data_IF_872459688531
#
_entry.id   IF_872459688531
#
_cell.length_a   1.000
_cell.length_b   1.000
_cell.length_c   1.000
_cell.angle_alpha   90.00
_cell.angle_beta   90.00
_cell.angle_gamma   90.00
#
_symmetry.space_group_name_H-M   'P 1'
#
loop_
_entity.id
_entity.type
_entity.pdbx_description
1 polymer ?
#
# COMPACT_ATOMS: atom_id res chain seq x y z
N UNK A 1 42.48 -39.94 48.10
CA UNK A 1 41.00 -40.37 47.26
C UNK A 1 40.96 -39.26 46.73
N UNK A 2 41.29 -39.05 44.83
CA UNK A 2 39.92 -39.49 43.85
C UNK A 2 38.27 -38.63 44.03
N UNK A 3 38.68 -38.19 42.83
CA UNK A 3 38.36 -38.29 41.36
C UNK A 3 37.37 -37.07 40.54
N UNK A 4 38.25 -36.59 39.76
CA UNK A 4 38.10 -35.61 38.56
C UNK A 4 36.13 -35.27 38.50
N UNK A 5 36.10 -34.01 37.99
CA UNK A 5 34.69 -33.55 37.62
C UNK A 5 34.70 -32.99 36.03
N UNK A 6 34.60 -33.84 34.94
CA UNK A 6 33.69 -34.05 33.83
C UNK A 6 33.73 -33.00 33.30
N UNK A 7 34.00 -32.19 32.66
CA UNK A 7 34.07 -32.01 31.12
C UNK A 7 33.34 -33.17 30.39
N UNK A 8 32.45 -32.84 30.27
CA UNK A 8 31.54 -33.63 28.60
C UNK A 8 29.98 -33.57 29.12
N UNK A 9 29.72 -32.35 28.80
CA UNK A 9 28.24 -32.51 28.64
C UNK A 9 28.19 -30.98 27.83
N UNK A 10 28.75 -30.74 26.72
CA UNK A 10 28.15 -29.74 26.14
C UNK A 10 28.10 -30.29 24.28
N UNK A 11 27.98 -31.85 23.90
CA UNK A 11 27.80 -32.21 22.73
C UNK A 11 26.34 -32.97 22.36
N UNK A 12 25.29 -32.27 22.91
CA UNK A 12 23.98 -33.26 22.86
C UNK A 12 22.76 -32.67 22.09
N UNK A 13 22.68 -31.36 21.97
CA UNK A 13 21.31 -30.61 21.71
C UNK A 13 21.59 -29.89 20.50
N UNK A 14 22.72 -29.34 19.18
CA UNK A 14 23.36 -28.96 18.79
C UNK A 14 22.47 -29.09 17.44
N UNK A 15 22.67 -30.33 17.42
CA UNK A 15 22.71 -31.20 16.46
C UNK A 15 21.42 -31.88 15.92
N UNK A 16 20.09 -31.62 16.87
CA UNK A 16 18.63 -31.88 16.30
C UNK A 16 17.88 -30.92 15.78
N UNK A 17 17.99 -29.74 15.81
CA UNK A 17 17.33 -28.60 15.03
C UNK A 17 17.88 -28.28 13.84
N UNK A 18 19.45 -29.04 13.57
CA UNK A 18 19.94 -28.69 12.27
C UNK A 18 19.70 -29.92 10.94
N UNK A 19 18.84 -30.67 11.85
CA UNK A 19 17.98 -32.01 10.28
C UNK A 19 16.42 -31.53 10.45
N UNK A 20 16.00 -30.69 11.60
CA UNK A 20 14.96 -30.12 11.10
C UNK A 20 14.26 -28.98 10.29
N UNK A 21 15.95 -28.42 10.13
CA UNK A 21 15.76 -27.06 8.71
C UNK A 21 15.87 -27.58 7.55
N UNK A 22 16.35 -28.48 7.30
CA UNK A 22 16.82 -29.33 6.07
C UNK A 22 16.01 -30.11 5.66
N UNK A 23 15.20 -31.07 6.51
CA UNK A 23 13.88 -32.06 5.86
C UNK A 23 12.45 -31.09 5.28
N UNK A 24 12.84 -29.59 5.79
CA UNK A 24 11.20 -28.74 5.61
C UNK A 24 11.63 -27.96 4.14
N UNK A 25 12.24 -28.20 3.36
CA UNK A 25 12.49 -27.71 1.86
C UNK A 25 12.41 -29.15 0.64
N UNK A 26 11.61 -29.60 1.30
CA UNK A 26 11.31 -30.75 0.69
C UNK A 26 9.66 -31.09 0.09
N UNK A 27 8.93 -30.25 0.25
CA UNK A 27 7.30 -30.85 -0.56
C UNK A 27 6.87 -28.94 0.16
N UNK A 28 6.82 -28.52 -1.35
CA UNK A 28 6.29 -27.08 -1.13
C UNK A 28 6.70 -26.42 -2.94
N UNK A 29 6.13 -27.45 -3.98
CA UNK A 29 6.39 -26.85 -5.10
C UNK A 29 5.58 -25.14 -5.59
N UNK A 30 6.02 -24.17 -5.52
CA UNK A 30 5.58 -23.21 -5.89
C UNK A 30 4.73 -23.10 -7.49
N UNK A 31 3.84 -23.09 -7.47
CA UNK A 31 3.62 -23.00 -8.79
C UNK A 31 3.86 -22.00 -10.07
N UNK A 32 4.23 -22.39 -10.61
CA UNK A 32 4.65 -21.53 -11.81
C UNK A 32 4.12 -20.05 -12.09
N UNK A 33 4.69 -18.70 -11.74
CA UNK A 33 4.31 -17.62 -11.95
C UNK A 33 5.19 -17.52 -13.40
N UNK A 34 4.84 -18.00 -14.50
CA UNK A 34 5.16 -17.81 -16.02
C UNK A 34 3.80 -17.18 -16.86
N UNK A 35 3.21 -16.65 -16.21
CA UNK A 35 1.94 -16.57 -17.02
C UNK A 35 1.56 -15.17 -16.94
N UNK A 36 2.31 -14.48 -16.34
CA UNK A 36 2.39 -13.03 -16.27
C UNK A 36 2.82 -12.16 -17.86
N UNK A 37 3.73 -13.04 -18.54
CA UNK A 37 4.41 -12.34 -19.89
C UNK A 37 3.66 -12.26 -21.10
N UNK A 38 2.67 -13.02 -21.05
CA UNK A 38 2.15 -12.91 -22.09
C UNK A 38 0.47 -11.95 -22.04
N UNK A 39 0.10 -11.34 -20.97
CA UNK A 39 -0.47 -10.14 -21.14
C UNK A 39 0.04 -9.11 -21.32
N UNK A 40 1.20 -8.58 -21.38
CA UNK A 40 1.73 -7.39 -21.86
C UNK A 40 2.16 -7.44 -23.31
N UNK A 41 2.19 -8.87 -24.26
CA UNK A 41 2.97 -8.87 -25.40
C UNK A 41 1.35 -9.20 -26.40
N UNK A 42 0.30 -8.59 -26.09
CA UNK A 42 -1.07 -8.61 -26.67
C UNK A 42 -1.59 -7.23 -26.81
N UNK A 43 -1.35 -6.22 -26.14
CA UNK A 43 -1.73 -4.92 -26.24
C UNK A 43 -0.78 -3.57 -26.39
N UNK A 44 -0.30 -4.11 -27.56
CA UNK A 44 0.76 -2.91 -27.97
C UNK A 44 0.96 -3.51 -29.42
N UNK A 45 0.25 -3.03 -29.71
CA UNK A 45 -0.23 -2.84 -31.35
C UNK A 45 -1.71 -2.44 -32.37
N UNK A 46 -2.06 -1.00 -31.57
CA UNK A 46 -2.99 -0.49 -32.32
C UNK A 46 -2.56 1.03 -32.08
N UNK A 47 -1.86 1.29 -33.15
CA UNK A 47 -1.77 2.61 -33.89
C UNK A 47 -3.01 2.60 -34.94
N UNK A 48 -4.20 3.07 -35.74
CA UNK A 48 -5.64 2.64 -35.84
C UNK A 48 -5.82 4.59 -35.83
N UNK A 49 -5.79 5.08 -36.70
CA UNK A 49 -6.34 6.46 -37.08
C UNK A 49 -7.09 6.03 -37.67
N UNK A 50 -8.73 6.34 -36.98
CA UNK A 50 -9.76 6.80 -37.76
C UNK A 50 -10.39 7.69 -37.28
N UNK A 51 -10.95 8.98 -37.70
CA UNK A 51 -11.89 9.75 -37.94
C UNK A 51 -12.89 9.34 -39.13
N UNK A 52 -14.19 9.81 -39.13
CA UNK A 52 -15.00 10.91 -38.73
C UNK A 52 -16.43 10.57 -38.03
N UNK A 53 -16.72 11.21 -36.78
CA UNK A 53 -18.10 11.84 -37.51
C UNK A 53 -19.06 12.66 -36.66
N UNK A 54 -19.02 14.19 -36.70
CA UNK A 54 -19.87 15.17 -36.21
C UNK A 54 -21.31 14.96 -36.14
N UNK A 55 -21.63 14.82 -35.20
CA UNK A 55 -23.06 15.11 -34.51
C UNK A 55 -23.48 16.47 -33.39
N UNK A 56 -22.96 17.66 -33.84
CA UNK A 56 -23.25 18.81 -33.35
C UNK A 56 -24.75 19.08 -32.80
N UNK A 57 -24.90 18.95 -31.52
CA UNK A 57 -26.28 19.70 -31.56
C UNK A 57 -25.56 20.70 -30.33
N UNK A 58 -26.09 21.78 -30.72
CA UNK A 58 -26.19 23.23 -30.46
C UNK A 58 -26.69 23.62 -29.26
N UNK A 59 -25.74 23.68 -28.17
CA UNK A 59 -26.23 24.24 -26.53
C UNK A 59 -25.29 25.46 -26.55
N UNK A 60 -25.47 26.29 -27.15
CA UNK A 60 -24.67 27.68 -27.12
C UNK A 60 -25.61 28.64 -26.53
N UNK A 61 -25.81 28.55 -25.70
CA UNK A 61 -26.63 29.70 -24.73
C UNK A 61 -27.89 29.63 -23.39
N UNK A 62 -26.98 28.79 -22.75
CA UNK A 62 -27.57 29.18 -21.44
C UNK A 62 -26.52 28.42 -20.05
N UNK A 63 -25.56 29.71 -20.13
CA UNK A 63 -24.59 29.74 -19.29
C UNK A 63 -23.88 30.94 -18.78
N UNK A 64 -23.96 31.97 -20.28
CA UNK A 64 -22.54 32.75 -19.80
C UNK A 64 -23.10 34.42 -18.56
N UNK A 65 -22.82 34.09 -17.52
CA UNK A 65 -22.50 34.47 -16.58
C UNK A 65 -22.57 34.24 -14.62
N UNK A 66 -21.39 33.18 -15.20
CA UNK A 66 -20.62 33.02 -13.57
C UNK A 66 -19.76 33.07 -13.77
N UNK A 67 -18.15 33.95 -12.83
CA UNK A 67 -17.19 34.09 -13.26
C UNK A 67 -16.96 33.02 -12.39
N UNK A 68 -16.45 31.74 -12.87
CA UNK A 68 -15.77 30.43 -13.18
C UNK A 68 -14.28 30.76 -12.57
N UNK A 69 -14.31 31.01 -11.37
CA UNK A 69 -12.75 30.65 -10.78
C UNK A 69 -12.33 29.45 -11.17
N UNK A 70 -11.43 29.98 -12.44
CA UNK A 70 -10.51 28.42 -13.05
C UNK A 70 -9.63 28.05 -12.38
N UNK A 71 -10.16 27.10 -11.16
CA UNK A 71 -9.18 26.37 -11.09
C UNK A 71 -8.19 25.83 -12.07
N UNK A 72 -7.07 25.60 -11.41
CA UNK A 72 -6.10 25.19 -12.66
C UNK A 72 -6.50 23.24 -12.29
N UNK A 73 -6.12 22.94 -13.51
CA UNK A 73 -6.85 21.59 -14.11
C UNK A 73 -5.21 20.77 -13.22
N UNK A 74 -4.54 21.01 -12.29
CA UNK A 74 -3.38 20.15 -12.13
C UNK A 74 -2.83 21.02 -11.10
N UNK A 75 -2.41 20.80 -9.85
CA UNK A 75 -1.95 21.46 -8.99
C UNK A 75 -0.58 20.60 -8.69
N UNK A 76 0.99 20.57 -9.00
CA UNK A 76 1.83 20.06 -8.34
C UNK A 76 2.16 20.32 -6.74
N UNK A 77 1.45 19.37 -6.00
CA UNK A 77 1.87 19.03 -4.82
C UNK A 77 3.04 18.10 -4.41
N UNK A 78 4.26 18.91 -4.32
CA UNK A 78 5.67 18.55 -4.12
C UNK A 78 5.40 17.65 -2.16
N UNK A 79 4.80 16.94 -2.43
CA UNK A 79 4.78 15.59 -1.42
C UNK A 79 5.84 15.22 -1.16
N UNK A 80 6.88 15.29 0.12
CA UNK A 80 8.34 14.32 0.02
C UNK A 80 7.22 13.01 0.31
N UNK A 81 8.33 11.56 -0.76
CA UNK A 81 7.93 10.80 -0.81
C UNK A 81 8.41 9.89 0.10
N UNK A 82 8.59 8.41 0.38
CA UNK A 82 9.48 7.65 1.03
C UNK A 82 8.02 6.28 0.73
N UNK A 83 8.71 4.97 0.84
CA UNK A 83 8.28 3.42 0.65
C UNK A 83 8.09 3.11 2.00
N UNK A 84 7.15 2.37 2.36
CA UNK A 84 6.68 1.71 3.76
C UNK A 84 7.85 0.54 3.66
N UNK A 85 8.70 0.12 3.30
CA UNK A 85 9.99 -0.45 2.85
C UNK A 85 10.96 0.39 2.44
N UNK A 86 11.57 1.15 3.27
CA UNK A 86 12.56 2.22 2.98
C UNK A 86 14.08 1.38 1.95
N UNK A 87 14.45 0.18 3.22
CA UNK A 87 15.18 -0.29 2.34
C UNK A 87 14.86 -1.87 1.28
N UNK A 88 13.77 -1.78 0.94
CA UNK A 88 12.73 -2.21 0.14
C UNK A 88 12.57 -4.09 0.74
N UNK A 89 13.19 -4.03 1.93
CA UNK A 89 12.75 -5.31 2.74
C UNK A 89 11.12 -4.77 2.91
N UNK A 90 11.26 -6.14 2.38
CA UNK A 90 9.33 -6.47 2.87
C UNK A 90 8.40 -7.53 3.49
N UNK A 91 9.61 -7.92 4.42
CA UNK A 91 9.61 -8.61 5.99
C UNK A 91 8.64 -7.86 6.85
N UNK A 92 7.84 -8.50 7.37
CA UNK A 92 7.61 -8.09 8.99
C UNK A 92 8.96 -6.84 9.61
N UNK A 93 8.47 -5.71 10.09
CA UNK A 93 7.04 -5.12 9.73
C UNK A 93 6.51 -4.41 8.64
N UNK A 94 7.39 -4.03 7.89
CA UNK A 94 7.23 -3.33 6.87
C UNK A 94 5.93 -3.55 5.75
N UNK A 95 5.80 -4.99 6.00
CA UNK A 95 4.38 -4.99 5.10
C UNK A 95 3.08 -4.60 5.43
N UNK A 96 3.36 -4.14 6.73
CA UNK A 96 2.09 -3.66 7.48
C UNK A 96 2.05 -1.84 7.27
N UNK A 97 3.42 -1.41 6.89
CA UNK A 97 3.53 -0.15 7.33
C UNK A 97 2.70 0.55 5.83
N UNK A 98 1.80 0.79 5.70
CA UNK A 98 1.20 1.23 4.44
C UNK A 98 0.91 2.39 5.09
N UNK A 99 -0.58 2.70 6.58
CA UNK A 99 -1.05 3.64 6.49
C UNK A 99 -0.09 4.29 7.45
N UNK A 100 1.35 3.97 7.65
CA UNK A 100 2.26 4.82 8.37
C UNK A 100 3.45 5.58 7.31
N UNK A 101 3.19 4.93 6.24
CA UNK A 101 4.04 5.62 5.22
C UNK A 101 3.10 6.85 4.22
N UNK A 102 1.86 6.78 4.45
CA UNK A 102 0.65 7.40 3.91
C UNK A 102 0.78 9.17 4.61
N UNK A 103 0.74 8.45 6.31
CA UNK A 103 0.66 8.91 7.07
C UNK A 103 1.93 10.52 7.65
N UNK A 104 3.39 9.26 7.75
CA UNK A 104 4.20 10.42 7.33
C UNK A 104 4.50 11.09 6.24
N UNK A 105 4.38 11.17 4.99
CA UNK A 105 4.08 11.64 4.13
C UNK A 105 3.65 12.96 4.44
N UNK A 106 2.29 12.63 4.41
CA UNK A 106 0.99 13.89 4.81
C UNK A 106 1.78 14.91 5.73
N UNK A 107 2.15 14.30 6.83
CA UNK A 107 3.02 15.28 7.85
C UNK A 107 4.42 15.93 7.60
N UNK A 108 4.73 14.89 6.63
CA UNK A 108 6.53 15.61 6.07
C UNK A 108 6.11 16.70 4.94
N UNK A 109 5.26 16.86 4.22
CA UNK A 109 4.59 17.68 3.51
C UNK A 109 4.04 19.02 3.89
N UNK A 110 3.18 18.84 5.04
CA UNK A 110 2.43 19.56 5.70
C UNK A 110 3.72 20.57 6.81
N UNK A 111 4.80 19.60 7.47
CA UNK A 111 5.36 20.01 8.27
C UNK A 111 6.63 20.83 7.74
N UNK A 112 7.04 20.79 6.06
CA UNK A 112 8.20 21.57 5.28
C UNK A 112 9.27 20.45 5.32
N UNK A 113 9.18 18.90 6.34
CA UNK A 113 9.86 18.24 6.35
C UNK A 113 10.35 17.36 4.89
N UNK A 114 11.63 16.59 4.65
CA UNK A 114 12.10 15.82 3.81
C UNK A 114 12.77 14.12 4.40
N UNK A 115 12.82 13.38 3.97
CA UNK A 115 13.63 12.58 3.96
C UNK A 115 14.71 12.50 3.41
N UNK A 116 15.97 13.01 3.82
CA UNK A 116 17.50 12.76 3.97
C UNK A 116 18.09 11.44 3.24
N UNK A 117 17.67 10.57 3.78
CA UNK A 117 18.29 9.02 4.24
C UNK A 117 17.01 8.09 4.09
N UNK A 118 17.50 6.75 3.89
CA UNK A 118 16.52 5.78 3.97
C UNK A 118 16.79 5.53 5.40
N UNK A 119 17.35 5.73 6.03
CA UNK A 119 17.80 5.30 7.17
C UNK A 119 16.49 6.51 8.22
N UNK A 120 16.68 7.22 7.59
CA UNK A 120 15.60 9.03 8.45
C UNK A 120 14.24 8.42 8.40
N UNK A 121 13.67 7.84 7.22
CA UNK A 121 12.16 7.41 7.04
C UNK A 121 12.11 6.35 7.73
N UNK A 122 13.11 5.24 7.52
CA UNK A 122 12.52 3.68 8.26
C UNK A 122 12.65 4.24 10.17
N UNK A 123 13.11 5.38 10.58
CA UNK A 123 13.17 5.66 12.04
C UNK A 123 12.30 5.97 12.59
N UNK A 124 11.55 7.04 11.68
CA UNK A 124 9.89 7.93 11.64
C UNK A 124 8.81 6.36 11.29
N UNK A 125 8.97 5.34 10.47
CA UNK A 125 8.14 4.60 10.32
C UNK A 125 8.18 3.91 11.75
N UNK A 126 9.42 3.38 12.63
CA UNK A 126 8.76 2.55 13.27
C UNK A 126 8.82 3.50 14.73
N UNK A 127 9.32 4.75 14.87
CA UNK A 127 8.85 5.41 16.13
C UNK A 127 6.52 6.00 15.74
N UNK A 128 6.18 5.69 14.77
CA UNK A 128 4.59 5.11 14.34
C UNK A 128 4.33 4.38 14.69
N UNK A 129 4.99 2.59 14.85
CA UNK A 129 4.56 2.01 15.34
C UNK A 129 4.87 1.67 16.82
N UNK A 130 5.90 2.09 17.10
CA UNK A 130 6.42 1.91 18.62
C UNK A 130 4.99 2.56 19.01
N UNK A 131 4.67 3.79 18.72
CA UNK A 131 3.45 4.42 19.41
C UNK A 131 2.06 3.98 19.41
N UNK A 132 1.75 2.91 17.95
CA UNK A 132 0.93 2.32 17.20
C UNK A 132 0.58 0.58 18.39
N UNK A 133 1.93 -0.01 19.10
CA UNK A 133 2.15 -0.96 19.46
C UNK A 133 1.08 -0.44 21.21
N UNK A 134 1.92 0.93 21.33
CA UNK A 134 1.82 1.76 22.97
C UNK A 134 0.22 2.12 22.91
N UNK A 135 -0.14 2.47 22.05
CA UNK A 135 -1.44 3.37 22.17
C UNK A 135 -2.53 2.22 21.85
N UNK A 136 -2.89 1.30 20.67
CA UNK A 136 -3.95 0.64 19.83
C UNK A 136 -3.60 -1.36 20.32
N UNK A 137 -2.23 -1.64 21.02
CA UNK A 137 -1.92 -2.87 21.06
C UNK A 137 -0.96 -3.42 20.33
N UNK A 138 -1.17 -3.09 18.81
CA UNK A 138 -0.85 -3.41 17.84
C UNK A 138 -0.68 -2.42 16.77
N UNK A 139 0.13 -2.95 15.74
CA UNK A 139 0.67 -2.15 14.45
C UNK A 139 0.02 -2.39 13.15
N UNK A 140 -0.72 -3.79 13.20
CA UNK A 140 -1.35 -4.52 11.95
C UNK A 140 -2.55 -3.85 11.44
N UNK A 141 -2.59 -4.08 10.41
CA UNK A 141 -3.93 -3.65 9.98
C UNK A 141 -4.73 -2.29 10.08
N UNK A 142 -3.76 -1.48 10.44
CA UNK A 142 -4.42 -0.29 10.87
C UNK A 142 -5.16 0.16 10.36
N UNK A 143 -6.67 0.35 10.71
CA UNK A 143 -7.86 1.29 10.35
C UNK A 143 -7.30 2.67 10.25
N UNK A 144 -8.30 3.13 8.68
CA UNK A 144 -8.73 4.49 8.41
C UNK A 144 -8.81 5.43 10.09
N UNK A 145 -9.56 4.60 10.81
CA UNK A 145 -10.15 5.61 12.01
C UNK A 145 -8.98 5.86 13.12
N UNK A 146 -7.99 4.41 13.31
CA UNK A 146 -6.69 4.29 13.53
C UNK A 146 -5.56 5.35 13.09
N UNK A 147 -5.68 5.35 11.80
CA UNK A 147 -5.03 6.51 11.14
C UNK A 147 -4.92 7.66 11.19
N UNK A 148 -6.44 8.16 11.37
CA UNK A 148 -7.05 9.73 12.04
C UNK A 148 -6.20 9.65 13.72
N UNK A 149 -6.64 8.95 14.15
CA UNK A 149 -5.78 8.84 15.52
C UNK A 149 -4.54 8.95 15.56
N UNK A 150 -3.51 8.40 14.70
CA UNK A 150 -2.16 8.63 14.21
C UNK A 150 -2.45 10.12 14.26
N UNK A 151 -2.78 11.08 13.21
CA UNK A 151 -2.17 12.29 12.76
C UNK A 151 -2.87 12.96 14.30
N UNK A 152 -3.80 12.86 15.04
CA UNK A 152 -4.26 13.32 16.28
C UNK A 152 -3.28 13.41 17.09
N UNK A 153 -2.89 12.04 17.44
CA UNK A 153 -2.53 12.31 19.36
C UNK A 153 -0.95 12.07 19.11
N UNK A 154 0.12 11.68 17.78
CA UNK A 154 1.28 11.50 17.50
C UNK A 154 1.75 12.55 17.08
N UNK A 155 1.33 13.27 16.16
CA UNK A 155 1.51 14.77 15.42
C UNK A 155 0.83 15.97 15.78
N UNK A 156 -0.61 15.78 16.52
CA UNK A 156 -1.06 17.07 17.17
C UNK A 156 -2.20 17.80 16.43
N UNK A 157 -2.63 16.59 14.97
CA UNK A 157 -3.25 17.66 14.32
C UNK A 157 -5.21 17.99 14.68
N UNK A 158 -5.46 18.90 14.75
CA UNK A 158 -6.71 19.28 15.27
C UNK A 158 -7.89 19.27 14.41
N UNK A 159 -7.40 18.95 13.22
CA UNK A 159 -8.33 18.96 11.82
C UNK A 159 -8.36 17.63 10.96
N UNK A 160 -8.97 16.69 11.69
CA UNK A 160 -8.60 15.41 10.97
C UNK A 160 -10.14 14.70 10.90
N UNK A 161 -10.62 14.57 9.38
CA UNK A 161 -12.19 14.07 9.48
C UNK A 161 -11.96 12.74 8.71
N UNK A 162 -12.97 11.65 9.83
CA UNK A 162 -12.66 10.80 8.46
C UNK A 162 -14.31 10.84 7.64
N UNK A 163 -14.52 11.02 6.37
CA UNK A 163 -15.22 11.06 5.54
C UNK A 163 -16.04 9.47 5.04
N UNK A 164 -16.44 8.94 4.94
CA UNK A 164 -17.37 7.91 4.39
C UNK A 164 -17.54 8.31 3.02
N UNK A 165 -17.10 7.26 2.37
CA UNK A 165 -17.30 7.44 0.79
C UNK A 165 -18.77 7.71 1.03
N UNK A 166 -19.63 8.60 0.25
CA UNK A 166 -20.93 8.27 0.37
C UNK A 166 -21.07 7.44 -1.27
N UNK A 167 -21.97 6.33 -1.44
CA UNK A 167 -21.89 5.83 -2.73
C UNK A 167 -22.15 6.32 -3.40
N UNK A 168 -20.99 6.64 -4.45
CA UNK A 168 -20.56 7.41 -5.45
C UNK A 168 -21.72 6.53 -6.81
N UNK A 169 -21.76 7.56 -7.85
CA UNK A 169 -22.12 7.53 -8.59
C UNK A 169 -22.15 5.90 -9.60
N UNK A 170 -20.90 5.11 -9.15
CA UNK A 170 -20.67 4.06 -9.13
C UNK A 170 -21.02 3.20 -8.79
N UNK A 171 -22.12 3.27 -8.12
CA UNK A 171 -23.13 1.92 -7.60
C UNK A 171 -24.28 1.56 -8.70
N UNK A 172 -24.44 2.52 -9.76
CA UNK A 172 -25.22 2.10 -10.79
C UNK A 172 -24.45 1.35 -11.74
N UNK A 173 -22.99 1.23 -11.56
CA UNK A 173 -22.41 0.14 -12.38
C UNK A 173 -21.67 -1.22 -11.55
N UNK A 174 -22.23 -1.54 -10.64
CA UNK A 174 -21.75 -2.68 -10.16
C UNK A 174 -23.11 -3.56 -10.23
N UNK A 175 -24.34 -3.30 -10.06
CA UNK A 175 -25.46 -3.88 -10.76
C UNK A 175 -25.84 -4.07 -11.60
N UNK A 176 -25.04 -3.68 -12.44
CA UNK A 176 -25.19 -4.20 -14.19
C UNK A 176 -24.14 -5.93 -14.52
N UNK A 177 -23.11 -5.39 -13.13
CA UNK A 177 -21.68 -6.47 -13.13
C UNK A 177 -22.14 -7.85 -12.89
N UNK A 178 -23.46 -7.84 -12.31
CA UNK A 178 -23.71 -9.02 -11.33
C UNK A 178 -24.85 -9.73 -11.75
N UNK A 179 -25.36 -9.30 -12.88
CA UNK A 179 -26.73 -9.61 -14.10
C UNK A 179 -26.00 -10.55 -15.31
N UNK A 180 -24.72 -10.48 -15.66
CA UNK A 180 -24.37 -10.84 -16.79
C UNK A 180 -23.94 -12.77 -16.49
N UNK A 181 -24.92 -13.39 -17.34
CA UNK A 181 -24.56 -15.09 -17.55
C UNK A 181 -23.22 -15.49 -17.28
N UNK A 182 -22.66 -16.37 -16.91
CA UNK A 182 -21.35 -16.37 -16.11
C UNK A 182 -20.27 -17.14 -17.54
N UNK A 183 -20.80 -17.21 -18.94
CA UNK A 183 -20.47 -17.91 -19.94
C UNK A 183 -20.07 -17.51 -21.20
N UNK A 184 -20.09 -16.15 -21.48
CA UNK A 184 -19.73 -15.26 -23.20
C UNK A 184 -18.39 -14.75 -22.81
N UNK A 185 -17.66 -15.35 -22.36
CA UNK A 185 -16.37 -14.77 -22.79
C UNK A 185 -15.08 -15.83 -22.59
N UNK A 186 -15.44 -16.71 -23.79
CA UNK A 186 -14.61 -18.07 -24.80
C UNK A 186 -15.21 -17.82 -26.18
N UNK A 187 -14.67 -17.39 -26.82
CA UNK A 187 -14.83 -17.26 -28.25
C UNK A 187 -13.43 -17.13 -29.09
#
# INVERSE_FOLDING_TARGET
MRKSNSWLIVGGLASFILVLVLLNTIIWPWPEFSQVLSFVSHNVNETGETEPENNSTDISDVTNNIPLEQIPAQSDLVVPFTSQAPYANWDLPYQEFCEEAAVLMVHSFHAGLSFPTKEDADQKLRALMDFENSYFGDYKDTTAAQTAEILREFYGYKKVELRQQEPGIFSKYDTERNTAPPNEYLG
#
